data_IF_155575169409
#
_entry.id   IF_155575169409
#
_cell.length_a   1.000
_cell.length_b   1.000
_cell.length_c   1.000
_cell.angle_alpha   90.00
_cell.angle_beta   90.00
_cell.angle_gamma   90.00
#
_symmetry.space_group_name_H-M   'P 1'
#
loop_
_entity.id
_entity.type
_entity.pdbx_description
1 polymer ?
#
# COMPACT_ATOMS: atom_id res chain seq x y z
N UNK A 1 -10.84 -15.81 16.28
CA UNK A 1 -10.06 -16.48 15.50
C UNK A 1 -10.29 -15.46 14.54
N UNK A 2 -9.45 -14.60 14.00
CA UNK A 2 -9.34 -13.58 12.73
C UNK A 2 -7.64 -14.03 12.26
N UNK A 3 -6.76 -14.27 12.86
CA UNK A 3 -5.90 -14.44 11.73
C UNK A 3 -5.91 -15.97 11.11
N UNK A 4 -6.32 -16.92 11.69
CA UNK A 4 -6.77 -18.14 10.58
C UNK A 4 -6.80 -17.80 10.02
N UNK A 5 -7.96 -16.90 9.98
CA UNK A 5 -9.28 -16.44 8.92
C UNK A 5 -8.89 -15.46 7.68
N UNK A 6 -7.83 -14.59 8.37
CA UNK A 6 -7.31 -14.12 7.06
C UNK A 6 -6.28 -15.06 6.59
N UNK A 7 -5.54 -15.46 7.48
CA UNK A 7 -3.95 -16.25 6.22
C UNK A 7 -4.64 -17.66 5.85
N UNK A 8 -6.13 -18.20 5.61
CA UNK A 8 -6.08 -19.35 4.88
C UNK A 8 -6.37 -18.90 4.19
N UNK A 9 -6.52 -17.57 3.27
CA UNK A 9 -6.23 -16.99 1.59
C UNK A 9 -4.77 -17.54 1.42
N UNK A 10 -3.82 -17.23 2.21
CA UNK A 10 -2.95 -17.15 1.48
C UNK A 10 -2.11 -18.72 1.89
N UNK A 11 -2.07 -19.62 0.80
CA UNK A 11 -1.63 -21.06 0.37
C UNK A 11 -0.20 -21.40 0.78
N UNK A 12 0.60 -22.13 1.17
CA UNK A 12 1.76 -22.45 1.13
C UNK A 12 2.22 -22.56 -0.15
N UNK A 13 1.42 -23.66 -1.18
CA UNK A 13 1.91 -23.77 -2.41
C UNK A 13 2.58 -22.56 -3.35
N UNK A 14 1.49 -21.37 -3.42
CA UNK A 14 1.76 -20.16 -3.89
C UNK A 14 2.35 -19.20 -3.36
N UNK A 15 2.94 -19.47 -2.36
CA UNK A 15 4.20 -18.49 -1.41
C UNK A 15 5.42 -19.00 -1.81
N UNK A 16 6.20 -17.91 -2.29
CA UNK A 16 7.58 -17.73 -2.99
C UNK A 16 8.60 -18.15 -2.10
N UNK A 17 8.54 -17.24 -0.94
CA UNK A 17 9.74 -17.07 0.13
C UNK A 17 8.81 -18.18 1.67
N UNK A 18 10.57 -18.82 1.89
CA UNK A 18 10.33 -19.48 2.76
C UNK A 18 9.71 -18.64 4.09
N UNK A 19 10.57 -17.86 4.58
CA UNK A 19 10.19 -16.66 5.92
C UNK A 19 8.53 -16.75 5.60
N UNK A 20 7.73 -16.48 4.41
CA UNK A 20 6.63 -15.94 4.63
C UNK A 20 6.10 -17.18 5.49
N UNK A 21 6.12 -18.37 4.81
CA UNK A 21 5.43 -19.77 5.07
C UNK A 21 5.74 -19.73 6.52
N UNK A 22 6.80 -19.55 7.57
CA UNK A 22 7.04 -19.51 8.88
C UNK A 22 6.49 -18.07 9.12
N UNK A 23 6.39 -17.04 8.72
CA UNK A 23 5.85 -16.20 9.40
C UNK A 23 4.16 -16.64 9.76
N UNK A 24 3.50 -17.32 8.86
CA UNK A 24 2.27 -17.78 8.53
C UNK A 24 1.66 -18.45 9.33
N UNK A 25 2.99 -19.71 9.57
CA UNK A 25 2.50 -20.71 10.76
C UNK A 25 2.50 -19.98 12.37
N UNK A 26 3.08 -18.94 12.55
CA UNK A 26 4.01 -18.73 13.66
C UNK A 26 2.74 -17.74 14.02
N UNK A 27 2.39 -16.67 13.22
CA UNK A 27 1.32 -16.01 13.32
C UNK A 27 -0.54 -16.78 13.46
N UNK A 28 -0.38 -17.82 12.94
CA UNK A 28 -1.59 -18.94 13.19
C UNK A 28 -1.40 -19.37 15.02
N UNK A 29 -0.11 -19.88 15.06
CA UNK A 29 0.38 -21.28 16.10
C UNK A 29 0.29 -20.04 17.57
N UNK A 30 0.86 -19.52 16.91
CA UNK A 30 2.27 -18.52 18.50
C UNK A 30 0.71 -16.87 18.23
N UNK A 31 0.32 -16.28 17.38
CA UNK A 31 -0.73 -15.20 17.61
C UNK A 31 0.46 -13.84 17.96
N UNK A 32 2.24 -13.78 18.10
CA UNK A 32 2.92 -12.62 18.19
C UNK A 32 3.47 -11.51 17.73
N UNK A 33 3.42 -11.02 18.18
CA UNK A 33 4.26 -10.07 17.14
C UNK A 33 5.96 -10.10 17.21
N UNK A 34 6.38 -10.22 18.78
CA UNK A 34 7.29 -10.50 19.34
C UNK A 34 8.46 -11.74 18.50
N UNK A 35 7.61 -12.41 18.50
CA UNK A 35 7.68 -13.72 17.34
C UNK A 35 8.26 -13.51 16.31
N UNK A 36 7.42 -12.70 15.70
CA UNK A 36 7.28 -12.67 13.90
C UNK A 36 8.78 -11.49 13.94
N UNK A 37 8.72 -10.77 15.12
CA UNK A 37 10.20 -9.92 14.87
C UNK A 37 11.08 -10.68 15.12
N UNK A 38 11.04 -11.50 16.00
CA UNK A 38 12.54 -12.29 15.95
C UNK A 38 12.60 -13.83 15.11
N UNK A 39 11.77 -13.62 13.99
CA UNK A 39 11.29 -14.49 12.65
C UNK A 39 12.34 -14.05 12.02
N UNK A 40 12.15 -12.62 11.47
CA UNK A 40 12.49 -11.75 10.50
C UNK A 40 13.79 -11.04 10.93
N UNK A 41 14.30 -11.67 11.88
CA UNK A 41 15.73 -10.63 12.76
C UNK A 41 16.92 -11.02 12.08
N UNK A 42 16.97 -11.84 11.42
CA UNK A 42 18.45 -12.41 10.62
C UNK A 42 18.01 -11.90 8.99
N UNK A 43 16.80 -11.60 8.72
CA UNK A 43 16.59 -10.72 7.10
C UNK A 43 17.39 -9.82 6.73
N UNK A 44 17.70 -9.55 5.59
CA UNK A 44 18.87 -8.07 5.40
C UNK A 44 17.25 -7.41 4.49
N UNK A 45 15.93 -8.08 4.14
CA UNK A 45 15.32 -7.27 3.58
C UNK A 45 14.24 -8.59 3.71
N UNK A 46 12.88 -7.36 3.59
CA UNK A 46 11.44 -8.27 3.76
C UNK A 46 10.84 -7.95 2.26
N UNK A 47 10.59 -8.47 1.69
CA UNK A 47 9.66 -9.03 0.23
C UNK A 47 8.32 -8.48 0.34
N UNK A 48 8.02 -7.68 -0.66
CA UNK A 48 6.20 -7.49 -0.75
C UNK A 48 5.09 -8.30 -0.15
N UNK A 49 5.59 -9.97 -0.93
CA UNK A 49 4.89 -11.12 0.00
C UNK A 49 5.03 -11.34 1.28
N UNK A 50 6.17 -10.99 1.57
CA UNK A 50 5.95 -11.29 3.16
C UNK A 50 5.60 -10.45 4.15
N UNK A 51 5.55 -9.09 3.69
CA UNK A 51 5.31 -8.13 4.41
C UNK A 51 3.13 -8.26 4.55
N UNK A 52 2.88 -8.26 2.82
CA UNK A 52 1.53 -8.70 2.76
C UNK A 52 1.27 -9.62 4.17
N UNK A 53 2.34 -11.24 4.03
CA UNK A 53 1.72 -12.22 4.98
C UNK A 53 1.38 -12.40 6.34
N UNK A 54 2.48 -11.23 7.04
CA UNK A 54 2.82 -10.42 8.27
C UNK A 54 1.47 -9.19 8.03
N UNK A 55 0.74 -8.53 7.27
CA UNK A 55 -0.23 -7.30 7.32
C UNK A 55 -1.44 -8.37 7.50
N UNK A 56 -1.82 -9.75 6.58
CA UNK A 56 -2.73 -10.36 6.73
C UNK A 56 -3.16 -11.04 8.38
N UNK A 57 -1.97 -11.13 8.36
CA UNK A 57 -2.07 -12.08 10.13
C UNK A 57 -1.98 -11.03 11.62
N UNK A 58 -1.82 -10.01 11.28
CA UNK A 58 -1.35 -8.89 12.09
C UNK A 58 -2.76 -7.94 12.27
N UNK A 59 -3.18 -7.50 11.20
CA UNK A 59 -4.98 -6.60 11.48
C UNK A 59 -5.55 -7.31 9.80
N UNK A 60 -5.45 -7.91 9.27
CA UNK A 60 -6.48 -8.45 8.22
C UNK A 60 -7.13 -7.12 7.79
N UNK A 61 -7.47 -7.18 6.88
CA UNK A 61 -8.95 -6.12 6.02
C UNK A 61 -9.65 -5.45 6.65
N UNK A 62 -9.57 -4.07 6.88
CA UNK A 62 -11.04 -3.39 7.23
C UNK A 62 -12.22 -3.69 6.93
N UNK A 63 -12.40 -4.45 5.73
CA UNK A 63 -13.55 -4.45 4.86
C UNK A 63 -15.13 -5.44 5.47
N UNK A 64 -14.31 -5.97 6.80
CA UNK A 64 -15.53 -8.09 6.69
C UNK A 64 -15.55 -7.27 8.46
N UNK A 65 -15.35 -6.57 9.03
CA UNK A 65 -16.04 -6.20 10.74
C UNK A 65 -15.11 -7.21 11.61
N UNK A 66 -13.80 -8.15 11.14
CA UNK A 66 -13.04 -9.08 11.95
C UNK A 66 -11.75 -8.76 12.06
N UNK A 67 -11.23 -8.44 13.09
CA UNK A 67 -10.02 -7.63 13.21
C UNK A 67 -8.76 -9.05 14.36
N UNK A 68 -7.74 -8.86 13.27
CA UNK A 68 -6.27 -9.70 14.42
C UNK A 68 -6.47 -8.68 15.40
N UNK A 69 -6.79 -9.82 16.96
CA UNK A 69 -7.48 -8.80 17.98
C UNK A 69 -5.88 -8.57 18.24
N UNK A 70 -4.92 -7.98 17.73
CA UNK A 70 -3.54 -7.10 18.47
C UNK A 70 -4.53 -5.90 18.91
N UNK A 71 -3.66 -5.19 19.40
CA UNK A 71 -3.98 -3.65 20.27
C UNK A 71 -2.92 -2.24 19.29
N UNK A 72 -3.67 -1.68 18.88
CA UNK A 72 -3.66 -0.76 18.24
C UNK A 72 -2.21 -0.14 18.14
N UNK A 73 -2.12 0.42 19.31
CA UNK A 73 -0.32 0.67 20.29
C UNK A 73 0.51 -0.30 20.00
N UNK A 74 0.42 -1.62 20.09
CA UNK A 74 1.24 -3.21 19.94
C UNK A 74 1.81 -3.11 18.31
N UNK A 75 0.88 -2.92 17.69
CA UNK A 75 0.60 -2.77 16.29
C UNK A 75 1.52 -1.78 15.44
N UNK A 76 0.99 -0.23 16.07
CA UNK A 76 1.57 0.62 15.93
C UNK A 76 3.50 0.76 16.17
N UNK A 77 3.56 0.55 17.61
CA UNK A 77 5.30 0.05 17.88
C UNK A 77 5.26 -1.17 16.87
N UNK A 78 4.75 -1.93 16.49
CA UNK A 78 5.21 -3.26 15.50
C UNK A 78 5.80 -2.46 14.31
N UNK A 79 4.93 -1.74 13.71
CA UNK A 79 4.72 -1.55 12.43
C UNK A 79 6.43 -0.75 11.98
N UNK A 80 6.30 0.36 13.37
CA UNK A 80 7.00 1.06 13.48
C UNK A 80 9.01 -0.18 13.43
N UNK A 81 8.40 -0.89 14.35
CA UNK A 81 9.99 -1.74 14.36
C UNK A 81 10.56 -2.76 13.23
N UNK A 82 9.74 -2.85 12.30
CA UNK A 82 9.62 -3.49 11.50
C UNK A 82 10.12 -1.98 10.14
N UNK A 83 9.45 -1.07 9.94
CA UNK A 83 10.06 -0.56 9.05
C UNK A 83 11.12 0.42 9.31
N UNK A 84 11.69 0.64 10.68
CA UNK A 84 13.14 1.23 11.29
C UNK A 84 13.99 -0.01 10.76
N UNK A 85 13.65 -1.38 10.45
CA UNK A 85 14.59 -2.19 9.81
C UNK A 85 14.46 -2.76 8.98
N UNK A 86 13.92 -2.08 7.84
CA UNK A 86 13.23 -2.52 6.66
C UNK A 86 12.67 -1.06 5.59
N UNK A 87 13.44 -0.34 5.70
CA UNK A 87 13.19 1.39 5.42
C UNK A 87 12.71 1.59 3.78
N UNK A 88 13.11 0.68 3.14
CA UNK A 88 12.90 0.79 1.69
C UNK A 88 12.43 -0.39 1.13
N UNK A 89 11.42 -0.81 1.58
CA UNK A 89 10.05 -2.05 1.87
C UNK A 89 8.96 -0.65 1.63
N UNK A 90 8.27 -0.73 0.35
CA UNK A 90 7.25 0.23 0.01
C UNK A 90 5.80 -0.31 0.52
N UNK A 91 5.56 -1.38 0.72
CA UNK A 91 4.38 -2.04 1.33
C UNK A 91 4.44 -1.23 3.00
N UNK A 92 5.84 -1.85 3.53
CA UNK A 92 5.62 -1.36 5.03
C UNK A 92 5.36 0.20 5.17
N UNK A 93 6.13 1.12 4.41
CA UNK A 93 5.56 2.86 4.53
C UNK A 93 4.08 3.19 4.44
N UNK A 94 3.83 2.37 3.55
CA UNK A 94 2.01 2.56 3.25
C UNK A 94 1.36 1.81 4.61
N UNK A 95 1.63 0.72 5.20
CA UNK A 95 1.25 0.25 6.15
C UNK A 95 1.20 1.18 7.39
N UNK A 96 2.51 1.74 7.69
CA UNK A 96 3.00 2.90 8.40
C UNK A 96 2.26 3.89 8.29
N UNK A 97 1.87 4.25 7.16
CA UNK A 97 1.26 5.79 6.64
C UNK A 97 -0.08 5.53 6.91
N UNK A 98 -0.58 4.48 6.91
CA UNK A 98 -2.06 4.18 7.42
C UNK A 98 -2.44 4.38 8.53
N UNK A 99 -1.41 3.97 9.68
CA UNK A 99 -1.98 4.14 11.03
C UNK A 99 -1.73 5.06 11.70
N UNK A 100 -0.45 5.78 11.18
CA UNK A 100 -0.49 7.52 11.04
C UNK A 100 -1.17 8.33 10.66
N UNK A 101 -1.95 7.86 10.12
CA UNK A 101 -3.22 8.35 9.58
C UNK A 101 -4.69 8.22 10.59
N UNK A 102 -4.41 7.43 10.75
CA UNK A 102 -5.71 6.23 11.97
C UNK A 102 -5.84 7.06 13.20
N UNK A 103 -4.68 6.73 13.25
CA UNK A 103 -4.11 6.94 15.34
C UNK A 103 -3.93 8.45 15.64
N UNK A 104 -2.63 8.66 15.06
CA UNK A 104 -2.06 10.04 15.27
C UNK A 104 -2.57 11.17 14.90
N UNK A 105 -2.95 10.60 13.68
CA UNK A 105 -3.81 11.87 12.87
C UNK A 105 -3.00 13.21 12.33
N UNK A 106 -1.74 12.45 11.82
CA UNK A 106 -0.59 13.37 11.53
C UNK A 106 -0.57 13.07 9.73
N UNK A 107 -1.40 13.95 9.44
CA UNK A 107 -1.75 13.70 7.90
C UNK A 107 -0.18 13.97 6.88
N UNK A 108 0.16 14.87 7.18
CA UNK A 108 1.44 15.87 7.19
C UNK A 108 2.54 14.67 6.84
N UNK A 109 2.54 13.73 7.88
CA UNK A 109 3.66 12.66 8.13
C UNK A 109 3.26 11.51 7.32
N UNK A 110 1.75 11.30 7.44
CA UNK A 110 1.79 10.12 6.59
C UNK A 110 1.71 10.43 4.97
N UNK A 111 1.24 11.42 4.18
CA UNK A 111 1.69 11.78 3.21
C UNK A 111 3.13 11.86 2.67
N UNK A 112 4.50 11.84 3.88
CA UNK A 112 5.53 11.72 3.53
C UNK A 112 5.83 10.02 3.39
N UNK A 113 5.36 9.19 3.70
CA UNK A 113 5.53 7.95 4.08
C UNK A 113 4.95 7.32 2.66
N UNK A 114 4.04 7.86 2.29
CA UNK A 114 3.42 7.19 1.10
C UNK A 114 3.85 7.89 0.17
N UNK A 115 4.45 9.27 -0.29
CA UNK A 115 5.59 9.45 -1.36
C UNK A 115 6.83 8.57 -1.16
N UNK A 116 7.62 8.47 -0.09
CA UNK A 116 8.73 7.31 -0.17
C UNK A 116 8.47 5.85 -0.53
N UNK A 117 6.81 5.50 -0.05
CA UNK A 117 6.48 4.30 -0.97
C UNK A 117 6.30 4.05 -2.29
N UNK A 118 6.24 5.63 -2.87
CA UNK A 118 5.87 5.67 -4.32
C UNK A 118 7.23 5.87 -4.97
N UNK A 119 8.04 6.25 -4.71
CA UNK A 119 9.46 6.40 -5.30
C UNK A 119 10.54 5.01 -4.67
N UNK A 120 10.29 4.20 -3.85
CA UNK A 120 10.42 3.19 -3.96
C UNK A 120 10.17 2.01 -4.58
N UNK A 121 8.39 1.88 -4.86
CA UNK A 121 8.01 0.99 -6.48
C UNK A 121 6.51 2.24 -6.36
N UNK A 122 6.34 2.88 -7.59
CA UNK A 122 5.00 3.28 -7.92
C UNK A 122 4.06 2.52 -8.14
N UNK A 123 4.37 1.13 -8.18
CA UNK A 123 3.19 0.05 -8.36
C UNK A 123 2.25 0.07 -6.54
N UNK A 124 3.21 0.42 -5.44
CA UNK A 124 2.70 0.62 -4.65
C UNK A 124 1.63 0.93 -4.10
N UNK A 125 0.71 1.84 -5.00
CA UNK A 125 -0.17 2.70 -4.74
C UNK A 125 -1.09 1.80 -4.60
N UNK A 126 -1.47 1.12 -5.76
CA UNK A 126 -2.10 0.11 -5.87
C UNK A 126 -2.84 -0.65 -4.38
N UNK A 127 -1.70 -0.81 -3.52
CA UNK A 127 -2.24 -0.61 -2.11
C UNK A 127 -2.28 0.09 -0.95
N UNK A 128 -3.01 1.60 -1.75
CA UNK A 128 -3.25 2.30 -0.86
C UNK A 128 -4.87 2.56 -0.75
N UNK A 129 -5.56 2.33 0.36
CA UNK A 129 -6.72 2.46 0.65
C UNK A 129 -7.77 3.45 -0.49
N UNK A 130 -8.45 3.33 -0.99
CA UNK A 130 -9.35 4.33 -1.87
C UNK A 130 -9.36 5.97 -1.69
N UNK A 131 -9.39 5.79 -0.64
CA UNK A 131 -10.15 7.06 -0.10
C UNK A 131 -9.09 7.66 0.39
N UNK A 132 -8.13 7.08 0.89
CA UNK A 132 -6.92 8.07 1.02
C UNK A 132 -6.06 8.25 -0.05
N UNK A 133 -6.42 7.39 -1.16
CA UNK A 133 -5.33 8.08 -2.40
C UNK A 133 -6.01 9.00 -3.17
N UNK A 134 -7.52 8.86 -3.03
CA UNK A 134 -8.11 10.32 -3.72
C UNK A 134 -7.55 11.43 -3.02
N UNK A 135 -7.49 11.34 -2.03
CA UNK A 135 -6.97 12.98 -1.14
C UNK A 135 -5.15 13.11 -1.76
N UNK A 136 -4.69 11.78 -1.46
CA UNK A 136 -3.29 12.07 -1.86
C UNK A 136 -3.13 12.10 -3.55
N UNK A 137 -3.90 11.97 -4.48
CA UNK A 137 -3.99 12.35 -5.78
C UNK A 137 -4.00 13.48 -6.22
N UNK A 138 -4.75 14.30 -4.82
CA UNK A 138 -4.98 15.82 -5.08
C UNK A 138 -4.11 16.75 -4.64
N UNK A 139 -3.10 15.85 -3.68
CA UNK A 139 -2.02 16.85 -3.44
C UNK A 139 -0.96 16.29 -4.53
N UNK A 140 -0.70 15.42 -4.67
CA UNK A 140 0.88 14.97 -5.36
C UNK A 140 0.52 14.56 -6.38
N UNK A 141 0.55 15.43 -7.93
CA UNK A 141 0.77 15.53 -8.67
C UNK A 141 0.93 13.74 -9.77
N UNK A 142 2.18 13.49 -8.80
CA UNK A 142 3.03 11.83 -9.60
C UNK A 142 1.94 10.77 -9.26
N UNK A 143 1.22 10.71 -8.02
CA UNK A 143 0.33 9.60 -7.41
C UNK A 143 -0.42 10.03 -8.60
N UNK A 144 -1.14 11.53 -9.11
CA UNK A 144 -1.96 11.46 -10.00
C UNK A 144 -2.23 10.93 -11.52
N UNK A 145 -1.02 10.97 -11.61
CA UNK A 145 -0.14 10.48 -13.34
C UNK A 145 -0.75 9.35 -13.28
N UNK A 146 -0.02 7.78 -11.91
CA UNK A 146 0.15 7.04 -12.19
C UNK A 146 -1.50 6.05 -11.53
N UNK A 147 -2.48 7.13 -11.38
CA UNK A 147 -3.96 6.67 -10.69
C UNK A 147 -4.36 7.11 -12.11
N UNK A 148 -4.12 8.03 -12.94
CA UNK A 148 -4.79 8.24 -14.32
C UNK A 148 -4.60 7.06 -15.56
N UNK A 149 -3.13 6.45 -15.45
CA UNK A 149 -3.28 5.35 -16.02
C UNK A 149 -3.71 4.29 -15.90
N UNK A 150 -4.19 3.81 -14.68
CA UNK A 150 -4.99 3.13 -14.28
C UNK A 150 -6.70 3.23 -14.48
N UNK A 151 -6.56 4.11 -14.81
CA UNK A 151 -8.33 4.73 -15.04
C UNK A 151 -8.34 4.80 -16.80
N UNK A 152 -7.33 4.92 -16.97
CA UNK A 152 -7.14 4.60 -18.46
C UNK A 152 -7.20 3.16 -19.16
N UNK A 153 -7.06 2.72 -18.22
CA UNK A 153 -7.05 0.63 -18.59
C UNK A 153 -8.83 0.40 -18.14
N UNK A 154 -8.67 1.05 -17.44
CA UNK A 154 -10.26 0.44 -16.74
C UNK A 154 -11.42 0.91 -17.65
N UNK A 155 -11.73 2.29 -17.93
CA UNK A 155 -12.84 3.15 -18.21
C UNK A 155 -12.79 3.25 -19.76
N UNK A 156 -14.44 2.92 -20.17
CA UNK A 156 -14.41 3.30 -21.54
C UNK A 156 -14.05 4.71 -21.94
N UNK A 157 -13.62 4.90 -23.42
CA UNK A 157 -12.99 6.20 -24.18
C UNK A 157 -13.85 7.19 -23.84
N UNK A 158 -15.17 7.02 -23.13
CA UNK A 158 -16.03 8.62 -23.27
C UNK A 158 -15.66 9.10 -21.60
N UNK A 159 -15.76 7.68 -20.75
CA UNK A 159 -15.33 7.92 -19.38
C UNK A 159 -13.89 8.44 -19.24
N UNK A 160 -12.93 7.94 -19.79
CA UNK A 160 -11.95 8.39 -19.72
C UNK A 160 -11.55 9.73 -20.25
N UNK A 161 -12.06 10.22 -21.37
CA UNK A 161 -11.86 11.53 -21.96
C UNK A 161 -12.41 12.93 -21.24
N UNK A 162 -13.77 12.44 -20.47
CA UNK A 162 -13.98 13.61 -19.14
C UNK A 162 -13.22 13.76 -17.99
N UNK A 163 -12.51 12.49 -17.81
CA UNK A 163 -11.19 12.44 -16.71
C UNK A 163 -10.06 13.04 -17.32
N UNK A 164 -9.67 13.14 -17.83
CA UNK A 164 -8.57 13.64 -19.20
C UNK A 164 -8.96 15.68 -19.27
N UNK A 165 -10.47 15.93 -19.30
CA UNK A 165 -10.72 17.31 -19.84
C UNK A 165 -10.76 17.72 -18.53
N UNK A 166 -11.65 17.05 -17.55
CA UNK A 166 -11.06 17.67 -15.89
C UNK A 166 -9.65 18.48 -15.28
N UNK A 167 -8.76 17.22 -15.32
CA UNK A 167 -7.76 17.14 -15.13
C UNK A 167 -6.68 18.62 -15.88
N UNK A 168 -7.15 18.26 -17.12
CA UNK A 168 -6.59 19.70 -18.31
C UNK A 168 -6.86 20.66 -17.64
N UNK A 169 -8.43 20.86 -17.03
CA UNK A 169 -8.62 21.84 -16.64
C UNK A 169 -8.05 22.23 -15.07
N UNK A 170 -7.89 21.61 -14.39
CA UNK A 170 -8.20 21.85 -12.64
C UNK A 170 -6.03 22.32 -13.01
N UNK A 171 -5.39 21.23 -14.04
CA UNK A 171 -4.38 22.64 -14.22
C UNK A 171 -3.82 23.11 -15.36
N UNK A 172 -4.15 23.88 -15.38
CA UNK A 172 -4.40 24.62 -16.44
C UNK A 172 -3.58 26.04 -16.35
N UNK A 173 -3.13 26.47 -15.44
CA UNK A 173 -1.85 27.27 -15.17
C UNK A 173 -0.93 26.68 -15.56
N UNK A 174 -0.53 25.02 -15.34
CA UNK A 174 1.02 24.55 -15.13
C UNK A 174 0.89 23.29 -16.90
N UNK A 175 1.54 24.06 -17.79
CA UNK A 175 1.74 23.28 -19.01
C UNK A 175 2.32 22.04 -18.88
N UNK A 176 3.34 21.67 -17.71
CA UNK A 176 4.05 20.61 -17.76
C UNK A 176 3.33 19.11 -17.40
N UNK A 177 2.13 19.88 -16.41
CA UNK A 177 1.29 18.86 -15.80
C UNK A 177 0.31 18.60 -16.56
N UNK A 178 -0.09 19.42 -17.76
CA UNK A 178 -1.10 19.05 -18.98
C UNK A 178 -0.42 18.23 -20.08
N UNK A 179 1.19 18.76 -20.10
CA UNK A 179 1.74 17.67 -21.11
C UNK A 179 1.99 16.22 -20.33
N UNK A 180 2.17 16.15 -19.11
CA UNK A 180 2.24 14.85 -18.67
C UNK A 180 0.65 13.52 -18.87
N UNK A 181 0.00 14.73 -18.18
CA UNK A 181 -1.61 13.99 -18.78
C UNK A 181 -1.89 13.56 -20.46
N UNK A 182 -1.52 14.95 -21.37
CA UNK A 182 -1.48 14.27 -22.84
C UNK A 182 -0.77 13.46 -23.16
N UNK A 183 0.38 12.87 -22.32
CA UNK A 183 1.26 11.76 -22.65
C UNK A 183 0.30 10.25 -22.29
N UNK A 184 -0.36 10.40 -21.06
CA UNK A 184 -1.11 9.00 -20.99
C UNK A 184 -2.67 9.12 -21.67
N UNK A 185 -2.96 10.11 -21.89
CA UNK A 185 -3.89 10.01 -22.87
C UNK A 185 -3.93 9.81 -24.49
N UNK A 186 -2.32 9.83 -24.86
CA UNK A 186 -1.68 9.30 -26.05
C UNK A 186 -1.13 8.01 -25.93
N UNK A 187 -0.36 7.38 -25.07
CA UNK A 187 0.45 6.13 -24.79
C UNK A 187 -0.52 4.52 -25.05
N UNK A 188 -2.05 4.61 -25.41
CA UNK A 188 -2.04 3.39 -26.05
C UNK A 188 -2.75 3.69 -27.54
N UNK A 189 -2.56 4.44 -28.41
CA UNK A 189 -3.20 4.42 -30.05
C UNK A 189 -2.14 3.22 -30.89
N UNK A 190 -1.08 2.54 -29.88
CA UNK A 190 0.02 2.11 -30.84
C UNK A 190 -0.33 0.50 -30.01
N UNK A 191 -1.20 -0.36 -30.52
CA UNK A 191 -0.99 -1.88 -30.94
C UNK A 191 -2.15 -1.69 -31.64
#
# INVERSE_FOLDING_TARGET
>A
MSTLYYLQFYREDDMLFDISKRLKKSLIEEHSLTRVLALVKDESKLENETVQVINAGVRGPHSNGYYCAFNFEDELAFWKSLLDRFPDNAILNIIYAQYLWQVDKNYDRAKAFYQRAFNIDFRSIGFIEPGWLDELTEDIFEFRIVHLRSQKEQYDAENFADVVAFLKRKYSDDPDKIAAIDRVNISMTEF
#
